data_IF_586058050533
#
_entry.id   IF_586058050533
#
_cell.length_a   1.000
_cell.length_b   1.000
_cell.length_c   1.000
_cell.angle_alpha   90.00
_cell.angle_beta   90.00
_cell.angle_gamma   90.00
#
_symmetry.space_group_name_H-M   'P 1'
#
loop_
_entity.id
_entity.type
_entity.pdbx_description
1 polymer ?
#
# COMPACT_ATOMS: atom_id res chain seq x y z
N UNK A 1 -8.04 -7.79 -12.58
CA UNK A 1 -7.30 -7.30 -11.34
C UNK A 1 -5.76 -6.67 -11.66
N UNK A 2 -5.88 -5.64 -11.48
CA UNK A 2 -4.72 -4.57 -11.57
C UNK A 2 -3.98 -4.49 -10.37
N UNK A 3 -2.32 -4.81 -10.72
CA UNK A 3 -1.42 -4.82 -10.00
C UNK A 3 -0.60 -3.33 -9.87
N UNK A 4 -0.43 -2.76 -8.71
CA UNK A 4 -0.15 -1.31 -8.94
C UNK A 4 1.41 -1.77 -7.89
N UNK A 5 2.33 -0.96 -7.92
CA UNK A 5 3.82 -0.83 -6.83
C UNK A 5 3.82 0.11 -5.80
N UNK A 6 4.34 0.42 -4.80
CA UNK A 6 5.06 1.41 -4.28
C UNK A 6 6.22 1.95 -4.61
N UNK A 7 6.68 2.99 -4.80
CA UNK A 7 7.97 3.65 -5.14
C UNK A 7 8.53 4.25 -3.93
N UNK A 8 9.90 4.37 -3.49
CA UNK A 8 10.44 4.75 -2.31
C UNK A 8 10.60 6.42 -3.04
N UNK A 9 11.60 5.69 -4.78
CA UNK A 9 12.46 6.63 -5.45
C UNK A 9 12.04 7.00 -6.74
N UNK A 10 11.98 7.84 -7.66
CA UNK A 10 12.23 8.24 -9.30
C UNK A 10 13.04 8.83 -9.40
N UNK A 11 13.87 8.82 -10.21
CA UNK A 11 14.92 9.74 -10.89
C UNK A 11 14.48 10.10 -12.36
N UNK A 12 14.91 11.34 -12.74
CA UNK A 12 14.61 12.01 -13.79
C UNK A 12 15.39 11.34 -14.78
N UNK A 13 16.71 10.73 -14.90
CA UNK A 13 17.69 10.03 -15.12
C UNK A 13 16.98 8.80 -15.97
N UNK A 14 16.32 8.00 -14.81
CA UNK A 14 15.99 6.23 -15.51
C UNK A 14 14.57 6.47 -15.25
N UNK A 15 13.55 7.76 -15.79
CA UNK A 15 12.41 7.56 -15.32
C UNK A 15 11.59 6.74 -16.85
N UNK A 16 12.38 7.31 -18.13
CA UNK A 16 12.05 6.23 -19.10
C UNK A 16 12.25 5.19 -19.42
N UNK A 17 13.67 4.96 -18.84
CA UNK A 17 13.60 2.93 -18.27
C UNK A 17 12.81 2.30 -17.49
N UNK A 18 12.11 3.01 -16.49
CA UNK A 18 11.30 2.45 -15.04
C UNK A 18 10.11 2.38 -16.01
N UNK A 19 9.95 3.48 -16.41
CA UNK A 19 8.18 3.24 -17.19
C UNK A 19 8.30 2.20 -18.30
N UNK A 20 9.14 2.00 -19.00
CA UNK A 20 9.18 1.29 -19.54
C UNK A 20 9.13 -0.33 -19.57
N UNK A 21 9.80 -0.43 -18.05
CA UNK A 21 10.08 -1.70 -17.50
C UNK A 21 8.18 -2.28 -16.79
N UNK A 22 8.14 -0.95 -16.07
CA UNK A 22 6.56 -1.32 -15.80
C UNK A 22 5.88 -1.58 -16.61
N UNK A 23 5.50 -1.11 -17.72
CA UNK A 23 4.70 -1.30 -18.52
C UNK A 23 4.74 -2.83 -19.19
N UNK A 24 5.76 -3.29 -19.20
CA UNK A 24 6.52 -4.57 -19.94
C UNK A 24 5.99 -5.32 -18.92
N UNK A 25 6.30 -4.86 -17.84
CA UNK A 25 5.72 -6.14 -16.40
C UNK A 25 4.17 -5.83 -16.30
N UNK A 26 3.50 -5.25 -16.79
CA UNK A 26 1.97 -4.93 -16.82
C UNK A 26 2.11 -4.39 -15.24
N UNK A 27 2.57 -3.35 -14.63
CA UNK A 27 1.94 -2.57 -13.68
C UNK A 27 1.22 -1.73 -14.36
N UNK A 28 0.46 -1.92 -13.87
CA UNK A 28 -1.11 -0.88 -13.75
C UNK A 28 -1.05 0.36 -13.00
N UNK A 29 -0.34 0.56 -12.12
CA UNK A 29 -0.25 1.47 -11.10
C UNK A 29 1.14 1.97 -10.47
N UNK A 30 1.54 3.04 -10.13
CA UNK A 30 2.75 3.34 -9.09
C UNK A 30 1.85 4.02 -7.80
N UNK A 31 1.85 3.93 -6.67
CA UNK A 31 2.36 5.03 -5.45
C UNK A 31 3.26 5.31 -5.54
N UNK A 32 3.83 6.86 -5.34
CA UNK A 32 4.99 7.36 -5.03
C UNK A 32 5.11 7.69 -3.78
N UNK A 33 6.25 8.11 -3.15
CA UNK A 33 6.24 8.40 -1.82
C UNK A 33 6.22 10.18 -1.98
N UNK A 34 6.19 11.06 -1.26
CA UNK A 34 6.17 12.38 -1.01
C UNK A 34 7.02 13.01 -2.06
N UNK A 35 7.95 12.61 -0.87
CA UNK A 35 9.83 13.14 -1.20
C UNK A 35 10.13 13.31 -3.11
N UNK A 36 9.33 12.15 -3.46
CA UNK A 36 9.10 12.51 -5.30
C UNK A 36 8.63 13.83 -5.46
N UNK A 37 7.55 14.07 -4.81
CA UNK A 37 7.07 15.24 -5.24
C UNK A 37 7.38 16.26 -4.60
N UNK A 38 7.85 16.61 -3.46
CA UNK A 38 8.21 17.77 -3.40
C UNK A 38 10.00 18.06 -3.24
N UNK A 39 10.76 17.25 -3.60
CA UNK A 39 11.62 17.67 -4.23
C UNK A 39 12.42 17.91 -5.57
N UNK A 40 10.78 17.87 -6.64
CA UNK A 40 10.89 18.62 -8.40
C UNK A 40 10.28 19.66 -8.60
N UNK A 41 11.09 20.37 -8.92
CA UNK A 41 9.83 21.75 -9.12
C UNK A 41 8.95 21.15 -10.10
N UNK A 42 7.55 21.95 -10.28
CA UNK A 42 6.62 21.71 -10.90
C UNK A 42 6.18 21.36 -11.85
N UNK A 43 7.29 21.88 -13.22
CA UNK A 43 7.53 21.72 -14.60
C UNK A 43 7.89 20.21 -14.53
N UNK A 44 8.84 19.49 -13.54
CA UNK A 44 9.16 18.78 -13.95
C UNK A 44 8.39 17.25 -13.24
N UNK A 45 7.40 17.38 -12.30
CA UNK A 45 5.90 16.95 -12.52
C UNK A 45 5.13 16.95 -12.94
N UNK A 46 4.88 17.90 -14.02
CA UNK A 46 4.13 18.08 -15.36
C UNK A 46 4.46 17.25 -16.50
N UNK A 47 5.80 17.06 -16.44
CA UNK A 47 6.55 16.50 -17.56
C UNK A 47 6.26 14.35 -17.32
N UNK A 48 6.85 14.58 -15.62
CA UNK A 48 6.63 13.06 -15.44
C UNK A 48 5.20 12.70 -15.66
N UNK A 49 4.03 13.41 -15.22
CA UNK A 49 2.73 12.97 -15.64
C UNK A 49 2.23 12.87 -17.18
N UNK A 50 2.78 13.59 -18.08
CA UNK A 50 2.48 13.18 -19.32
C UNK A 50 3.47 11.85 -19.42
N UNK A 51 4.38 11.82 -19.19
CA UNK A 51 5.40 10.85 -19.87
C UNK A 51 4.66 9.10 -18.98
N UNK A 52 4.27 9.28 -17.48
CA UNK A 52 2.99 7.91 -17.03
C UNK A 52 2.04 7.79 -17.99
N UNK A 53 1.10 8.88 -18.20
CA UNK A 53 0.13 8.94 -19.28
C UNK A 53 0.55 8.26 -20.74
N UNK A 54 1.90 8.39 -21.03
CA UNK A 54 2.02 8.05 -22.82
C UNK A 54 2.64 6.57 -22.47
N UNK A 55 3.25 5.91 -21.11
CA UNK A 55 3.64 4.78 -20.98
C UNK A 55 2.05 4.11 -20.37
N UNK A 56 1.02 4.25 -20.58
CA UNK A 56 -0.32 3.61 -19.86
C UNK A 56 0.22 3.26 -18.66
N UNK A 57 0.68 3.89 -17.44
CA UNK A 57 0.82 3.33 -16.16
C UNK A 57 0.13 4.70 -15.33
N UNK A 58 -0.38 4.52 -14.70
CA UNK A 58 -1.23 5.18 -13.69
C UNK A 58 -0.43 5.87 -12.36
N UNK A 59 -0.26 7.22 -12.17
CA UNK A 59 0.37 7.48 -10.83
C UNK A 59 -0.99 7.27 -9.85
N UNK A 60 -1.21 6.16 -9.39
CA UNK A 60 -2.41 6.25 -8.54
C UNK A 60 -2.35 6.77 -7.28
N UNK A 61 -1.65 6.70 -6.51
CA UNK A 61 -1.61 7.10 -4.96
C UNK A 61 -0.29 8.00 -4.84
N UNK A 62 -0.20 8.49 -3.49
CA UNK A 62 0.81 9.19 -2.96
C UNK A 62 1.02 9.07 -1.50
N UNK A 63 1.98 8.32 -0.87
CA UNK A 63 2.46 8.33 0.30
C UNK A 63 2.10 9.37 1.04
N UNK A 64 1.79 10.00 2.27
CA UNK A 64 1.90 11.41 2.74
C UNK A 64 3.30 11.02 3.53
N UNK A 65 3.44 12.46 3.93
CA UNK A 65 4.88 11.82 5.09
C UNK A 65 4.55 11.82 6.42
N UNK A 66 4.97 10.92 7.00
CA UNK A 66 4.60 10.89 8.58
C UNK A 66 5.38 10.61 9.38
N UNK A 67 4.94 10.46 10.88
CA UNK A 67 5.59 10.67 12.32
C UNK A 67 6.27 12.13 12.47
N UNK A 68 7.12 11.82 13.79
CA UNK A 68 7.58 13.39 14.14
C UNK A 68 7.15 14.76 13.91
N UNK A 69 7.48 16.15 13.15
CA UNK A 69 7.28 16.69 12.92
C UNK A 69 5.78 16.78 11.62
N UNK A 70 5.61 15.37 11.08
CA UNK A 70 4.24 15.28 10.21
C UNK A 70 3.27 14.08 10.91
N UNK A 71 2.96 14.30 12.11
CA UNK A 71 2.10 13.60 12.84
C UNK A 71 1.04 14.17 12.87
N UNK A 72 0.05 13.79 11.96
CA UNK A 72 -1.44 14.54 12.08
C UNK A 72 -2.30 14.56 13.39
N UNK A 73 -2.10 13.51 14.23
CA UNK A 73 -2.41 13.19 16.05
C UNK A 73 -1.30 14.16 16.55
N UNK A 74 -0.47 14.66 16.74
CA UNK A 74 0.45 15.71 17.93
C UNK A 74 0.54 16.05 18.41
N UNK A 75 0.46 15.59 19.36
CA UNK A 75 -0.13 16.58 20.68
C UNK A 75 0.18 18.26 20.97
N UNK A 76 1.32 18.59 20.21
CA UNK A 76 1.67 20.20 20.16
C UNK A 76 0.72 20.06 18.83
N UNK A 77 -0.02 21.43 19.54
CA UNK A 77 -1.04 22.39 18.38
C UNK A 77 -0.33 23.11 17.54
N UNK A 78 1.08 23.85 18.08
CA UNK A 78 1.98 24.15 16.60
C UNK A 78 2.35 23.20 15.49
N UNK A 79 3.08 22.32 16.05
CA UNK A 79 3.61 21.02 15.48
C UNK A 79 2.07 20.70 14.28
N UNK A 80 1.17 20.15 15.47
CA UNK A 80 -0.08 19.40 14.01
C UNK A 80 -0.33 20.78 13.22
N UNK A 81 -0.67 21.89 13.73
CA UNK A 81 -0.86 22.90 12.69
C UNK A 81 0.02 23.06 10.91
N UNK A 82 1.52 22.75 11.35
CA UNK A 82 2.65 22.98 10.75
C UNK A 82 2.46 21.62 9.81
N UNK A 83 2.26 20.19 10.68
CA UNK A 83 1.54 19.17 9.42
C UNK A 83 0.73 19.08 8.55
N UNK A 84 -0.56 20.12 9.18
CA UNK A 84 -1.46 20.08 8.25
C UNK A 84 -1.05 21.00 7.14
N UNK A 85 -0.36 21.89 7.24
CA UNK A 85 -0.36 22.63 5.66
C UNK A 85 1.00 22.36 5.18
N UNK A 86 1.86 21.31 5.57
CA UNK A 86 2.72 20.34 4.83
C UNK A 86 1.88 19.59 4.14
N UNK A 87 0.93 19.34 4.79
CA UNK A 87 0.26 18.23 4.04
C UNK A 87 -0.77 18.38 2.65
N UNK A 88 -0.92 19.62 3.39
CA UNK A 88 -1.87 20.75 2.65
C UNK A 88 -0.57 20.66 0.83
N UNK A 89 0.74 21.31 0.84
CA UNK A 89 1.25 21.15 0.21
C UNK A 89 1.70 19.90 -1.04
N UNK A 90 1.45 18.57 -0.16
CA UNK A 90 1.87 17.28 -0.77
C UNK A 90 0.48 16.97 -1.70
N UNK A 91 -0.90 17.50 -1.34
CA UNK A 91 -1.92 17.28 -1.88
C UNK A 91 -2.00 18.15 -3.28
N UNK A 92 -1.62 19.15 -3.44
CA UNK A 92 -1.57 20.15 -4.63
C UNK A 92 -0.47 19.45 -5.65
N UNK A 93 1.00 18.85 -5.48
CA UNK A 93 1.58 18.35 -6.10
C UNK A 93 0.93 16.75 -6.29
N UNK A 94 -0.16 16.34 -5.30
CA UNK A 94 -0.43 14.92 -5.95
C UNK A 94 -1.10 15.19 -7.08
N UNK A 95 -2.17 16.00 -6.67
CA UNK A 95 -3.21 16.37 -8.19
C UNK A 95 -2.61 16.79 -9.41
N UNK A 96 -1.37 17.48 -9.35
CA UNK A 96 -0.67 18.17 -10.16
C UNK A 96 0.15 16.85 -11.03
N UNK A 97 0.17 16.07 -10.08
CA UNK A 97 0.66 14.26 -11.08
C UNK A 97 -0.56 13.88 -11.03
N UNK A 98 -1.61 14.28 -10.86
CA UNK A 98 -2.90 13.32 -11.16
C UNK A 98 -3.23 11.82 -10.44
N UNK A 99 -2.72 11.69 -9.49
CA UNK A 99 -3.22 11.19 -8.29
C UNK A 99 -4.61 11.44 -8.08
N UNK A 100 -5.05 9.60 -7.81
CA UNK A 100 -6.24 9.83 -7.27
C UNK A 100 -6.75 10.14 -5.44
N UNK A 101 -5.72 9.27 -4.91
CA UNK A 101 -5.72 9.09 -3.73
C UNK A 101 -3.95 9.71 -3.00
N UNK A 102 -4.33 9.88 -1.81
CA UNK A 102 -3.66 10.59 -0.90
C UNK A 102 -3.66 9.81 0.40
N UNK A 103 -2.47 8.82 0.94
CA UNK A 103 -2.21 8.17 1.80
C UNK A 103 -2.04 8.46 3.08
N UNK A 104 -2.37 8.27 4.18
CA UNK A 104 -1.98 9.55 5.58
C UNK A 104 -1.92 7.92 6.30
N UNK A 105 -0.94 8.45 7.55
CA UNK A 105 -1.10 7.64 8.69
C UNK A 105 -1.70 8.38 9.74
N UNK A 106 -2.38 7.83 10.87
CA UNK A 106 -3.52 8.39 11.39
C UNK A 106 -2.76 9.18 12.65
N UNK A 107 -1.99 8.39 12.90
CA UNK A 107 -0.49 8.72 14.10
C UNK A 107 0.76 7.93 14.00
N UNK A 108 1.62 8.61 15.10
CA UNK A 108 2.73 7.79 14.90
C UNK A 108 3.12 7.18 15.79
N UNK A 109 4.03 6.58 16.93
CA UNK A 109 3.93 5.52 17.89
C UNK A 109 3.44 6.30 19.35
N UNK A 110 2.62 5.17 19.75
CA UNK A 110 2.26 5.43 21.30
C UNK A 110 2.87 6.46 22.13
N UNK A 111 2.56 7.33 22.86
CA UNK A 111 3.53 7.94 24.03
C UNK A 111 2.55 7.81 25.16
N UNK A 112 2.89 7.33 26.27
CA UNK A 112 2.16 6.59 27.71
C UNK A 112 2.04 7.60 28.21
N UNK A 113 1.85 9.18 28.05
CA UNK A 113 1.20 10.32 28.35
C UNK A 113 0.37 10.64 27.60
N UNK A 114 -0.25 10.29 26.52
CA UNK A 114 -1.22 10.67 25.37
C UNK A 114 -2.30 9.45 25.75
N UNK A 115 -3.49 9.28 25.83
CA UNK A 115 -4.50 8.57 25.68
C UNK A 115 -5.20 8.25 24.30
N UNK A 116 -5.22 7.46 23.50
CA UNK A 116 -5.86 7.14 22.43
C UNK A 116 -6.88 8.15 21.88
N UNK A 117 -7.85 8.24 22.97
CA UNK A 117 -8.89 9.20 22.76
C UNK A 117 -8.71 10.74 22.50
N UNK A 118 -7.43 11.02 23.07
CA UNK A 118 -6.84 12.74 22.63
C UNK A 118 -6.00 12.54 21.38
N UNK A 119 -5.78 11.02 21.03
CA UNK A 119 -5.02 11.54 19.67
C UNK A 119 -5.83 11.25 18.46
N UNK A 120 -7.13 10.42 18.63
CA UNK A 120 -8.35 10.67 18.14
C UNK A 120 -9.03 12.27 17.80
N UNK A 121 -8.83 12.85 18.97
CA UNK A 121 -9.76 14.36 18.49
C UNK A 121 -8.58 15.04 17.98
N UNK A 122 -7.38 14.61 18.49
CA UNK A 122 -6.35 15.31 17.43
C UNK A 122 -6.02 15.22 15.74
N UNK A 123 -6.44 14.20 15.50
CA UNK A 123 -6.96 13.56 14.33
C UNK A 123 -7.36 14.07 13.38
N UNK A 124 -8.98 14.34 14.08
CA UNK A 124 -10.13 14.61 13.84
C UNK A 124 -9.64 16.39 13.38
N UNK A 125 -8.77 17.36 14.49
CA UNK A 125 -8.92 18.49 14.06
C UNK A 125 -8.16 18.57 13.12
N UNK A 126 -7.23 17.85 12.32
CA UNK A 126 -6.40 17.96 11.40
C UNK A 126 -6.95 17.35 10.27
N UNK A 127 -7.81 16.04 10.16
CA UNK A 127 -8.65 16.03 8.80
C UNK A 127 -9.82 16.93 8.63
N UNK A 128 -10.25 17.97 9.38
CA UNK A 128 -11.54 19.18 9.35
C UNK A 128 -10.88 20.19 8.60
N UNK A 129 -9.66 20.01 8.45
CA UNK A 129 -8.67 21.05 7.53
C UNK A 129 -8.78 19.96 6.31
N UNK A 130 -8.10 19.10 6.76
CA UNK A 130 -7.24 18.38 5.15
C UNK A 130 -8.69 18.00 4.05
N UNK A 131 -9.76 17.18 4.69
CA UNK A 131 -10.81 16.73 3.86
C UNK A 131 -11.31 17.89 2.92
N UNK A 132 -12.09 19.33 3.47
CA UNK A 132 -12.46 19.74 2.13
C UNK A 132 -11.54 20.35 1.43
N UNK A 133 -10.04 20.54 1.95
CA UNK A 133 -8.95 20.59 0.68
C UNK A 133 -8.48 19.91 -0.07
N UNK A 134 -8.93 18.53 -0.07
CA UNK A 134 -8.79 17.66 -1.40
C UNK A 134 -10.17 17.24 -1.74
N UNK A 135 -10.90 17.74 -1.29
CA UNK A 135 -12.20 17.68 -1.94
C UNK A 135 -12.18 18.85 -3.07
N UNK A 136 -11.67 19.83 -2.70
CA UNK A 136 -11.75 20.88 -4.15
C UNK A 136 -10.28 20.24 -5.10
N UNK A 137 -9.60 19.55 -4.73
CA UNK A 137 -8.58 18.95 -5.83
C UNK A 137 -9.04 17.31 -6.28
N UNK A 138 -9.94 17.31 -5.99
CA UNK A 138 -10.66 15.93 -6.17
C UNK A 138 -9.82 14.84 -5.87
N UNK A 139 -9.12 14.94 -4.54
CA UNK A 139 -8.43 13.57 -4.11
C UNK A 139 -8.84 12.71 -3.07
N UNK A 140 -9.03 11.44 -2.88
CA UNK A 140 -9.47 10.56 -1.41
C UNK A 140 -7.95 10.95 -0.65
N UNK A 141 -8.17 10.99 0.14
CA UNK A 141 -7.23 10.80 1.81
C UNK A 141 -7.65 9.24 2.08
N UNK A 142 -7.06 8.51 2.12
CA UNK A 142 -6.83 7.17 2.16
C UNK A 142 -6.22 7.12 4.19
N UNK A 143 -6.95 7.00 5.18
CA UNK A 143 -5.94 6.66 6.36
C UNK A 143 -5.60 5.55 6.64
N UNK A 144 -4.28 4.91 6.70
CA UNK A 144 -3.49 3.58 6.84
C UNK A 144 -3.95 2.63 8.06
N UNK A 145 -4.58 1.48 8.43
CA UNK A 145 -4.95 0.88 9.40
C UNK A 145 -2.83 0.50 9.60
N UNK A 146 -2.82 0.99 11.14
CA UNK A 146 -1.13 0.85 11.43
C UNK A 146 -1.38 -0.08 12.70
N UNK A 147 0.23 -0.43 12.92
CA UNK A 147 1.07 -1.57 13.74
C UNK A 147 0.34 -1.20 14.94
N UNK A 148 0.48 -2.42 15.84
CA UNK A 148 -0.07 -1.97 17.18
C UNK A 148 0.78 -1.00 18.46
N UNK A 149 1.71 -0.83 17.73
CA UNK A 149 2.38 0.45 18.62
C UNK A 149 2.32 1.72 18.04
N UNK A 150 1.20 2.06 17.01
CA UNK A 150 0.51 3.15 16.90
C UNK A 150 -0.13 3.68 18.10
N UNK A 151 -0.02 5.10 18.71
CA UNK A 151 -1.32 5.60 19.45
C UNK A 151 -2.29 5.32 18.92
N UNK A 152 -3.26 5.20 17.84
CA UNK A 152 -4.56 4.89 17.17
C UNK A 152 -4.22 4.09 16.02
N UNK A 153 -5.55 3.68 15.52
CA UNK A 153 -5.50 2.92 14.00
C UNK A 153 -5.05 1.86 13.88
N UNK A 154 -4.40 1.00 15.28
CA UNK A 154 -4.15 -0.31 14.77
C UNK A 154 -5.42 -1.32 14.32
N UNK A 155 -6.60 -0.79 14.65
CA UNK A 155 -7.98 -1.48 14.55
C UNK A 155 -8.29 -1.04 13.41
N UNK A 156 -8.69 -1.74 12.60
CA UNK A 156 -9.01 -1.35 11.10
C UNK A 156 -10.63 -0.73 10.97
N UNK A 157 -11.31 -1.89 11.87
CA UNK A 157 -13.02 -1.78 12.26
C UNK A 157 -13.15 -0.25 13.13
N UNK A 158 -12.53 -0.02 13.78
CA UNK A 158 -12.27 0.92 14.70
C UNK A 158 -11.86 2.81 14.04
N UNK A 159 -11.42 2.29 13.22
CA UNK A 159 -10.26 3.26 12.28
C UNK A 159 -11.30 3.51 10.99
N UNK A 160 -12.35 2.85 10.15
CA UNK A 160 -13.02 2.85 9.44
C UNK A 160 -14.38 3.57 10.01
N UNK A 161 -14.81 3.44 11.48
CA UNK A 161 -15.76 3.71 11.94
C UNK A 161 -15.39 5.32 12.19
N UNK A 162 -14.11 5.60 12.87
CA UNK A 162 -14.12 7.02 13.21
C UNK A 162 -14.05 7.94 11.43
N UNK A 163 -13.11 7.17 10.65
CA UNK A 163 -13.63 7.47 8.88
C UNK A 163 -15.15 8.37 8.55
N UNK A 164 -15.99 7.18 8.70
CA UNK A 164 -17.08 7.26 8.43
C UNK A 164 -17.98 8.39 9.22
N UNK A 165 -17.40 8.81 10.27
CA UNK A 165 -18.32 9.93 10.83
C UNK A 165 -17.78 11.68 10.30
N UNK A 166 -17.25 11.76 9.14
CA UNK A 166 -16.92 12.55 8.36
C UNK A 166 -18.50 12.77 7.46
N UNK A 167 -18.56 11.79 6.75
CA UNK A 167 -20.09 11.41 5.67
C UNK A 167 -19.26 12.38 4.32
N UNK A 168 -18.48 12.11 3.83
CA UNK A 168 -17.98 12.37 3.07
C UNK A 168 -17.43 10.83 2.03
N UNK A 169 -17.09 11.22 0.70
CA UNK A 169 -16.83 9.95 -0.16
C UNK A 169 -14.89 10.03 -0.22
N UNK A 170 -14.55 11.65 -0.20
CA UNK A 170 -13.11 11.62 -0.09
C UNK A 170 -12.52 11.48 1.04
N UNK A 171 -12.79 10.65 2.58
CA UNK A 171 -11.97 10.36 3.56
C UNK A 171 -12.22 8.77 3.40
N UNK A 172 -11.36 7.86 3.56
CA UNK A 172 -11.69 6.86 3.18
C UNK A 172 -10.34 5.55 4.07
N UNK A 173 -10.67 4.67 3.73
CA UNK A 173 -9.39 3.74 4.27
C UNK A 173 -8.28 3.24 3.79
N UNK A 174 -7.00 3.24 3.74
CA UNK A 174 -6.35 2.25 3.09
C UNK A 174 -5.91 1.22 3.73
N UNK A 175 -6.59 0.07 3.33
CA UNK A 175 -6.04 -1.39 3.83
C UNK A 175 -4.70 -1.84 3.70
N UNK A 176 -3.74 -1.64 5.00
CA UNK A 176 -2.49 -2.25 4.77
C UNK A 176 -2.76 -4.30 5.40
N UNK A 177 -1.93 -4.93 4.72
CA UNK A 177 -2.14 -6.44 5.17
C UNK A 177 -1.40 -6.75 6.11
N UNK A 178 -0.24 -6.15 5.90
CA UNK A 178 1.06 -6.37 6.79
C UNK A 178 0.73 -6.16 8.21
N UNK A 179 0.49 -4.37 8.29
CA UNK A 179 -0.08 -3.93 9.73
C UNK A 179 -1.06 -4.60 10.45
N UNK A 180 -2.32 -5.25 9.85
CA UNK A 180 -3.27 -5.84 9.88
C UNK A 180 -3.17 -7.34 10.19
N UNK A 181 -1.86 -7.86 9.97
CA UNK A 181 -1.60 -9.36 10.11
C UNK A 181 -0.81 -9.07 11.53
N UNK A 182 0.29 -8.47 11.67
CA UNK A 182 0.62 -8.19 13.18
C UNK A 182 0.13 -7.73 13.81
N UNK A 183 -0.99 -6.72 13.66
CA UNK A 183 -2.26 -6.39 14.72
C UNK A 183 -3.20 -7.68 15.30
N UNK A 184 -3.35 -8.67 14.57
CA UNK A 184 -4.76 -9.96 15.19
C UNK A 184 -5.22 -10.35 13.44
N UNK A 185 -6.09 -10.60 13.19
CA UNK A 185 -6.67 -11.10 12.50
C UNK A 185 -6.84 -10.69 11.11
N UNK A 186 -6.15 -10.48 9.80
CA UNK A 186 -6.36 -9.60 8.94
C UNK A 186 -7.57 -9.98 7.82
N UNK A 187 -8.13 -11.70 8.18
CA UNK A 187 -9.04 -11.55 7.34
C UNK A 187 -10.03 -11.36 7.80
N UNK A 188 -10.87 -11.67 8.86
CA UNK A 188 -11.96 -10.62 9.57
C UNK A 188 -12.20 -9.35 9.52
N UNK A 189 -11.03 -8.57 9.57
CA UNK A 189 -10.75 -7.49 9.82
C UNK A 189 -11.16 -6.76 8.06
N UNK A 190 -10.26 -7.55 6.90
CA UNK A 190 -10.91 -6.96 5.35
C UNK A 190 -12.10 -7.25 5.24
N UNK A 191 -13.03 -8.58 5.67
CA UNK A 191 -14.05 -8.29 5.62
C UNK A 191 -15.05 -7.75 6.30
N UNK A 192 -14.48 -7.24 7.37
CA UNK A 192 -15.76 -6.37 7.91
C UNK A 192 -15.06 -4.71 7.10
N UNK A 193 -14.10 -4.43 6.35
CA UNK A 193 -13.88 -3.47 6.06
C UNK A 193 -13.96 -2.58 4.72
N UNK A 194 -14.05 -3.81 3.97
CA UNK A 194 -13.86 -3.89 2.31
C UNK A 194 -14.64 -2.88 1.25
N UNK A 195 -16.27 -2.62 2.28
CA UNK A 195 -16.98 -1.46 1.45
C UNK A 195 -16.60 -0.01 1.63
N UNK A 196 -15.45 0.13 2.77
CA UNK A 196 -14.58 1.64 3.11
C UNK A 196 -13.40 1.98 2.47
N UNK A 197 -13.24 0.59 1.92
CA UNK A 197 -11.31 0.89 1.33
C UNK A 197 -11.10 1.15 0.07
N UNK A 198 -10.62 2.16 -0.21
CA UNK A 198 -10.33 2.98 -1.51
C UNK A 198 -8.81 2.53 -1.83
N UNK A 199 -7.76 2.08 -1.24
CA UNK A 199 -6.77 1.69 -1.46
C UNK A 199 -6.18 0.71 -1.09
N UNK A 200 -5.49 -0.28 -0.84
CA UNK A 200 -4.62 -1.56 -0.63
C UNK A 200 -3.23 -1.27 -0.34
N UNK A 201 -2.62 -1.35 0.60
CA UNK A 201 -1.03 -1.81 0.74
C UNK A 201 -1.06 -3.36 0.75
N UNK A 202 -0.32 -3.78 0.05
CA UNK A 202 0.00 -5.75 0.21
C UNK A 202 1.38 -5.86 0.60
N UNK A 203 1.38 -6.26 2.14
CA UNK A 203 2.73 -6.25 2.30
C UNK A 203 2.31 -7.86 3.04
N UNK A 204 3.73 -8.40 3.12
CA UNK A 204 3.52 -9.74 3.78
C UNK A 204 4.54 -9.84 4.94
N UNK A 205 4.20 -10.55 6.07
CA UNK A 205 5.62 -10.52 7.14
C UNK A 205 5.27 -11.86 7.72
N UNK A 206 5.69 -11.94 9.37
CA UNK A 206 6.19 -13.38 9.88
C UNK A 206 4.68 -13.32 10.87
N UNK A 207 4.55 -12.07 10.82
CA UNK A 207 2.84 -11.77 11.58
C UNK A 207 3.82 -11.42 13.21
N UNK A 208 4.86 -10.57 13.04
CA UNK A 208 5.39 -10.31 14.26
C UNK A 208 6.26 -8.68 13.80
N UNK A 209 6.70 -8.96 12.86
CA UNK A 209 7.81 -8.02 11.97
C UNK A 209 7.15 -7.40 10.91
N UNK A 210 7.19 -5.89 11.14
CA UNK A 210 6.62 -5.36 9.49
C UNK A 210 7.83 -5.11 8.88
N UNK A 211 8.11 -6.90 7.69
CA UNK A 211 8.92 -7.03 6.68
C UNK A 211 9.19 -6.71 5.51
N UNK A 212 7.96 -5.90 5.09
CA UNK A 212 7.26 -5.71 3.78
C UNK A 212 7.85 -6.95 2.84
N UNK A 213 7.52 -8.13 2.59
CA UNK A 213 7.85 -8.94 1.95
C UNK A 213 6.56 -9.11 0.89
N UNK A 214 6.97 -9.33 -0.33
CA UNK A 214 6.15 -9.46 -1.37
C UNK A 214 4.83 -10.54 -0.94
N UNK A 215 3.79 -10.25 -1.31
CA UNK A 215 2.52 -11.37 -0.86
C UNK A 215 3.08 -12.88 -1.01
N UNK A 216 2.92 -13.82 -0.71
CA UNK A 216 3.38 -15.58 -0.71
C UNK A 216 4.71 -15.42 0.39
N UNK A 217 5.76 -14.24 0.24
CA UNK A 217 6.79 -14.85 1.18
C UNK A 217 6.83 -14.21 2.73
N UNK A 218 5.53 -14.27 3.44
CA UNK A 218 5.12 -14.39 4.90
C UNK A 218 4.67 -15.79 5.28
N UNK A 219 3.93 -14.99 6.08
CA UNK A 219 2.64 -16.14 7.09
C UNK A 219 1.25 -15.55 6.10
N UNK A 220 1.01 -14.23 6.08
CA UNK A 220 -0.37 -13.60 5.74
C UNK A 220 -1.01 -14.79 4.87
N UNK A 221 -2.08 -14.88 5.34
CA UNK A 221 -3.33 -16.11 4.81
C UNK A 221 -4.04 -15.94 3.53
N UNK A 222 -3.29 -15.37 2.51
CA UNK A 222 -3.66 -14.88 1.05
C UNK A 222 -4.84 -15.77 0.46
N UNK A 223 -4.98 -16.90 0.27
CA UNK A 223 -5.64 -17.65 0.00
C UNK A 223 -7.42 -17.69 0.90
N UNK A 224 -7.66 -17.15 2.36
CA UNK A 224 -8.55 -16.14 2.95
C UNK A 224 -8.99 -14.63 2.54
N UNK A 225 -8.05 -13.81 1.59
CA UNK A 225 -8.22 -13.01 1.44
C UNK A 225 -8.97 -12.46 -0.17
N UNK A 226 -8.46 -13.45 -0.85
CA UNK A 226 -8.57 -13.73 -2.39
C UNK A 226 -10.01 -13.09 -2.82
N UNK A 227 -10.92 -13.63 -2.22
CA UNK A 227 -12.02 -13.55 -2.59
C UNK A 227 -12.62 -11.92 -2.43
N UNK A 228 -12.12 -11.40 -1.36
CA UNK A 228 -12.65 -9.43 -1.35
C UNK A 228 -11.26 -9.32 -2.14
N UNK A 229 -10.17 -9.42 -2.42
CA UNK A 229 -9.19 -8.83 -2.95
C UNK A 229 -9.33 -8.67 -4.39
N UNK A 230 -10.25 -10.10 -5.31
CA UNK A 230 -10.71 -10.13 -6.78
C UNK A 230 -11.82 -9.42 -7.06
N UNK A 231 -12.86 -9.24 -6.17
CA UNK A 231 -13.74 -8.34 -6.43
C UNK A 231 -13.68 -6.59 -6.32
N UNK A 232 -12.39 -6.40 -6.27
CA UNK A 232 -11.77 -4.99 -6.39
C UNK A 232 -11.80 -4.55 -7.83
N UNK A 233 -11.98 -2.90 -8.06
CA UNK A 233 -11.97 -1.89 -9.53
C UNK A 233 -10.83 -1.68 -9.27
N UNK A 234 -10.14 -1.17 -8.22
CA UNK A 234 -9.05 -0.54 -8.34
C UNK A 234 -7.83 -0.92 -8.18
N UNK A 235 -6.68 -0.61 -8.62
CA UNK A 235 -5.17 -0.91 -8.44
C UNK A 235 -4.75 -1.70 -7.19
N UNK A 236 -4.37 -3.11 -6.52
CA UNK A 236 -3.63 -3.64 -5.62
C UNK A 236 -2.37 -2.89 -5.57
N UNK A 237 -2.38 -2.00 -4.99
CA UNK A 237 -0.89 -1.41 -4.40
C UNK A 237 -0.14 -2.49 -3.77
N UNK A 238 1.06 -2.88 -4.17
CA UNK A 238 1.80 -3.92 -3.51
C UNK A 238 3.16 -3.48 -2.60
N UNK A 239 3.27 -2.96 -1.86
CA UNK A 239 3.95 -1.84 -0.77
C UNK A 239 5.12 -3.07 -0.12
N UNK A 240 5.94 -3.70 -1.53
CA UNK A 240 7.00 -4.55 -0.80
C UNK A 240 8.17 -3.80 -1.43
N UNK A 241 9.38 -5.32 -0.56
CA UNK A 241 10.50 -4.41 -1.02
C UNK A 241 10.59 -5.95 -2.47
N UNK A 242 11.21 -5.44 -3.74
CA UNK A 242 11.43 -6.20 -4.90
C UNK A 242 13.19 -6.76 -4.28
N UNK A 243 13.19 -8.07 -3.92
CA UNK A 243 15.32 -7.84 -4.38
C UNK A 243 15.85 -7.39 -5.42
N UNK A 244 16.90 -7.16 -5.26
CA UNK A 244 17.81 -6.72 -6.35
C UNK A 244 17.86 -7.63 -7.51
N UNK A 245 17.99 -8.52 -7.26
CA UNK A 245 17.79 -9.13 -8.51
C UNK A 245 17.08 -9.81 -8.97
N UNK A 246 15.53 -10.04 -8.86
CA UNK A 246 14.17 -9.96 -9.62
C UNK A 246 14.34 -8.82 -10.16
N UNK A 247 13.44 -9.16 -11.59
CA UNK A 247 13.01 -8.46 -12.46
C UNK A 247 11.51 -8.00 -12.48
N UNK A 248 10.95 -6.73 -12.48
CA UNK A 248 9.98 -6.46 -12.36
C UNK A 248 8.53 -7.49 -13.06
N UNK A 249 8.87 -8.36 -14.31
CA UNK A 249 8.45 -8.65 -14.70
C UNK A 249 8.04 -10.17 -13.86
N UNK A 250 9.23 -10.39 -13.25
CA UNK A 250 8.86 -11.92 -12.30
C UNK A 250 8.68 -11.52 -11.09
N UNK A 251 8.82 -10.20 -10.35
CA UNK A 251 8.20 -9.49 -9.45
C UNK A 251 6.47 -9.78 -8.97
N UNK A 252 6.38 -9.20 -10.13
CA UNK A 252 4.46 -9.02 -10.95
C UNK A 252 3.67 -10.42 -11.18
N UNK A 253 4.89 -11.41 -11.49
CA UNK A 253 4.13 -12.54 -11.94
C UNK A 253 3.80 -13.43 -10.62
N UNK A 254 5.14 -13.51 -9.75
CA UNK A 254 4.43 -14.01 -8.36
C UNK A 254 3.27 -13.47 -7.66
N UNK A 255 3.57 -12.16 -7.64
CA UNK A 255 2.34 -11.49 -6.56
C UNK A 255 0.93 -11.65 -8.07
N UNK A 256 1.09 -11.87 -8.26
CA UNK A 256 -0.57 -12.34 -9.54
C UNK A 256 -0.46 -13.63 -9.57
N UNK A 257 0.25 -14.45 -9.19
CA UNK A 257 -0.17 -16.07 -9.05
C UNK A 257 -0.52 -15.87 -7.51
N UNK A 258 0.08 -15.42 -6.33
CA UNK A 258 -0.71 -15.75 -5.24
C UNK A 258 -1.68 -14.89 -5.41
N UNK A 259 -1.89 -13.73 -6.03
CA UNK A 259 -3.31 -13.02 -5.84
C UNK A 259 -4.75 -13.14 -7.10
N UNK A 260 -4.30 -14.66 -7.62
CA UNK A 260 -4.79 -15.48 -8.38
C UNK A 260 -4.96 -16.90 -8.09
N UNK A 261 -4.53 -17.86 -6.91
CA UNK A 261 -4.65 -18.63 -6.49
C UNK A 261 -3.39 -19.71 -7.31
N UNK A 262 -2.95 -18.93 -7.92
CA UNK A 262 -1.84 -20.33 -8.94
C UNK A 262 -0.92 -20.39 -8.46
N UNK A 263 -0.25 -19.84 -7.27
CA UNK A 263 0.77 -20.74 -6.60
C UNK A 263 0.94 -22.14 -6.41
N UNK A 264 1.68 -23.09 -6.42
CA UNK A 264 1.59 -24.37 -6.16
C UNK A 264 1.69 -24.47 -4.56
N UNK A 265 0.83 -25.29 -4.09
CA UNK A 265 0.83 -25.52 -2.59
C UNK A 265 1.12 -27.09 -2.37
N UNK A 266 1.37 -27.18 -1.05
CA UNK A 266 1.55 -28.44 -0.43
C UNK A 266 0.76 -28.20 0.89
N UNK A 267 0.20 -29.12 1.56
CA UNK A 267 -0.85 -29.41 2.46
C UNK A 267 0.64 -30.22 3.45
N UNK A 268 0.69 -29.70 4.16
CA UNK A 268 1.47 -30.41 5.59
C UNK A 268 1.42 -30.06 7.02
N UNK A 269 0.59 -31.14 8.06
CA UNK A 269 0.11 -31.21 8.99
C UNK A 269 -1.03 -30.09 9.38
N UNK A 270 -2.16 -30.16 8.02
CA UNK A 270 -3.18 -29.51 7.85
C UNK A 270 -3.26 -27.93 7.95
N UNK A 271 -2.06 -27.44 7.17
CA UNK A 271 -1.29 -26.01 6.52
C UNK A 271 -0.97 -26.15 5.40
N UNK A 272 -1.76 -25.64 4.90
CA UNK A 272 -1.36 -25.30 3.40
C UNK A 272 0.29 -24.39 3.11
N UNK A 273 1.14 -24.80 2.74
CA UNK A 273 2.17 -24.00 2.16
C UNK A 273 2.24 -23.92 1.41
N UNK A 274 2.87 -22.57 0.65
CA UNK A 274 3.30 -22.38 -0.74
C UNK A 274 4.84 -22.88 -1.09
N UNK A 275 4.76 -23.77 -2.33
CA UNK A 275 6.14 -24.13 -2.97
C UNK A 275 6.91 -23.38 -2.83
N UNK A 276 8.54 -22.99 -2.50
CA UNK A 276 9.49 -22.41 -3.37
C UNK A 276 10.49 -23.55 -4.01
N UNK A 277 10.92 -23.05 -4.64
CA UNK A 277 11.92 -23.50 -5.74
C UNK A 277 13.31 -23.49 -4.49
N UNK A 278 13.96 -24.99 -4.28
CA UNK A 278 15.08 -25.14 -3.61
C UNK A 278 16.28 -24.57 -4.64
N UNK A 279 16.07 -24.29 -5.52
CA UNK A 279 17.29 -23.95 -6.19
C UNK A 279 17.32 -22.51 -5.91
N UNK A 280 16.26 -21.68 -6.39
CA UNK A 280 16.47 -20.21 -6.45
C UNK A 280 15.47 -19.47 -4.99
N UNK A 281 14.81 -20.02 -4.42
CA UNK A 281 14.14 -19.65 -3.27
C UNK A 281 12.70 -18.68 -3.75
N UNK A 282 12.58 -18.75 -4.77
CA UNK A 282 11.36 -18.42 -5.39
C UNK A 282 9.93 -19.43 -5.38
N UNK A 283 9.21 -18.38 -5.33
CA UNK A 283 7.43 -18.99 -5.85
C UNK A 283 7.71 -19.90 -6.77
N UNK A 284 6.93 -21.15 -6.77
CA UNK A 284 6.69 -22.09 -7.70
C UNK A 284 4.96 -21.80 -8.63
N UNK A 285 5.01 -21.34 -9.58
CA UNK A 285 4.02 -20.87 -10.15
C UNK A 285 3.68 -21.78 -10.70
N UNK A 286 1.77 -22.34 -10.63
CA UNK A 286 1.34 -23.81 -11.20
C UNK A 286 0.36 -22.87 -12.39
N UNK A 287 0.27 -23.81 -13.58
CA UNK A 287 -0.32 -23.54 -14.79
C UNK A 287 -0.78 -24.60 -15.50
N UNK A 288 -2.20 -24.79 -15.06
CA UNK A 288 -2.49 -26.14 -15.02
C UNK A 288 -1.79 -27.37 -14.45
N UNK A 289 -1.56 -28.68 -15.22
CA UNK A 289 -0.73 -29.22 -14.80
C UNK A 289 0.62 -28.82 -14.47
N UNK A 290 1.15 -28.03 -14.97
CA UNK A 290 2.09 -27.41 -15.22
C UNK A 290 3.27 -27.02 -13.83
N UNK A 291 4.30 -27.01 -13.34
CA UNK A 291 4.68 -26.31 -12.31
C UNK A 291 6.19 -25.25 -12.95
N UNK A 292 6.11 -24.42 -12.85
CA UNK A 292 6.84 -22.87 -13.66
C UNK A 292 7.64 -22.68 -12.29
N UNK A 293 9.07 -22.53 -12.28
CA UNK A 293 9.85 -21.99 -11.69
C UNK A 293 10.72 -21.16 -12.51
N UNK A 294 10.99 -19.19 -11.73
CA UNK A 294 11.76 -18.50 -12.92
C UNK A 294 13.14 -18.89 -13.58
N UNK A 295 14.28 -20.04 -12.66
CA UNK A 295 15.06 -20.49 -12.87
C UNK A 295 15.17 -21.24 -14.08
N UNK A 296 14.05 -21.77 -14.15
CA UNK A 296 13.44 -23.22 -15.23
C UNK A 296 14.21 -24.57 -14.92
N UNK A 297 14.16 -24.40 -13.41
CA UNK A 297 15.00 -26.31 -13.24
C UNK A 297 14.07 -26.92 -12.32
N UNK A 298 12.87 -26.43 -12.41
CA UNK A 298 11.43 -26.93 -11.60
C UNK A 298 11.18 -28.34 -12.07
N UNK A 299 12.17 -29.48 -11.61
CA UNK A 299 11.06 -30.77 -12.16
C UNK A 299 10.47 -30.84 -10.61
N UNK A 300 9.20 -31.07 -10.74
CA UNK A 300 8.15 -31.80 -9.64
C UNK A 300 8.54 -32.88 -9.25
N UNK A 301 9.26 -33.37 -8.20
CA UNK A 301 9.10 -34.74 -8.03
C UNK A 301 7.75 -34.82 -6.58
N UNK A 302 6.55 -35.23 -6.84
CA UNK A 302 5.63 -35.24 -5.76
C UNK A 302 6.28 -37.08 -5.18
#
# INVERSE_FOLDING_TARGET
>A
MEIGVAIARLERETLEEDLRAWSEAKIAAIEGDYGLLMENPKRVLEGWRQAFRDAGVRFWSVHAPFGGPHNLAHSDAPTRRRAVEYHKFVLERAAMMGAAICVLHPSSSARPEVSPQKAWDWLRESLDELVPFAEELGLILAVENMLPEAAIGSDPAELSRFLAAFLTPHLRLCFDTGHAHIAGNVFLWLETVASTVATYHLADNDGVRDLHLPPGYGTVPWHLLLPTLQQTDFPLIVEAYRWKNMSWRRFVEEVRAVLTGQVATMEVAGRTLLLRCQVCGQLVIREGENFLCGCGEFEARV
#
